data_IF_544450239100
#
_entry.id   IF_544450239100
#
_cell.length_a   1.000
_cell.length_b   1.000
_cell.length_c   1.000
_cell.angle_alpha   90.00
_cell.angle_beta   90.00
_cell.angle_gamma   90.00
#
_symmetry.space_group_name_H-M   'P 1'
#
loop_
_entity.id
_entity.type
_entity.pdbx_description
1 polymer ?
#
# COMPACT_ATOMS: atom_id res chain seq x y z
N UNK A 1 4.49 5.83 6.17
CA UNK A 1 3.47 5.44 6.28
C UNK A 1 3.67 4.69 7.99
N UNK A 2 2.60 4.26 8.24
CA UNK A 2 2.18 3.08 9.52
C UNK A 2 2.36 1.92 8.68
N UNK A 3 3.40 0.98 9.93
CA UNK A 3 3.19 -0.38 9.23
C UNK A 3 2.83 -1.21 10.39
N UNK A 4 2.20 -2.00 10.16
CA UNK A 4 1.56 -3.03 11.39
C UNK A 4 1.44 -4.52 11.27
N UNK A 5 2.51 -4.96 11.73
CA UNK A 5 2.53 -6.73 11.24
C UNK A 5 1.14 -7.19 11.78
N UNK A 6 0.10 -8.17 11.04
CA UNK A 6 -1.24 -8.59 11.43
C UNK A 6 -0.41 -10.36 12.49
N UNK A 7 -1.48 -10.80 12.63
CA UNK A 7 -0.72 -12.04 13.08
C UNK A 7 -1.41 -12.96 12.36
N UNK A 8 -1.14 -12.92 11.16
CA UNK A 8 -0.99 -13.68 9.77
C UNK A 8 0.40 -13.12 9.12
N UNK A 9 1.40 -13.95 9.22
CA UNK A 9 2.91 -14.45 8.38
C UNK A 9 2.67 -13.25 7.28
N UNK A 10 3.01 -12.41 7.06
CA UNK A 10 3.75 -12.08 5.69
C UNK A 10 2.73 -11.01 5.43
N UNK A 11 1.12 -10.26 6.26
CA UNK A 11 0.41 -9.86 6.06
C UNK A 11 0.38 -8.25 6.95
N UNK A 12 0.69 -7.64 6.26
CA UNK A 12 1.47 -5.96 7.13
C UNK A 12 -0.15 -5.15 6.44
N UNK A 13 -0.79 -4.40 7.99
CA UNK A 13 -1.56 -3.21 7.28
C UNK A 13 -0.58 -1.63 7.43
N UNK A 14 -0.68 -1.12 6.43
CA UNK A 14 -0.26 -0.48 6.36
C UNK A 14 -1.23 1.05 6.09
N UNK A 15 -0.99 1.75 7.11
CA UNK A 15 -2.24 3.03 7.56
C UNK A 15 -1.17 4.49 6.70
N UNK A 16 -1.51 5.09 5.65
CA UNK A 16 -1.28 6.03 5.09
C UNK A 16 -1.65 7.30 5.91
N UNK A 17 -0.61 8.64 5.56
CA UNK A 17 -1.12 9.98 6.27
C UNK A 17 -2.28 10.40 5.61
N UNK A 18 -3.27 11.25 5.84
CA UNK A 18 -4.14 11.88 5.61
C UNK A 18 -3.31 13.00 5.44
N UNK A 19 -3.34 14.16 4.90
CA UNK A 19 -3.33 15.47 4.93
C UNK A 19 -4.92 15.92 4.10
N UNK A 20 -4.81 16.86 4.64
CA UNK A 20 -6.70 17.60 4.76
C UNK A 20 -6.59 18.85 4.66
N UNK A 21 -7.06 19.84 3.78
CA UNK A 21 -7.33 21.26 3.54
C UNK A 21 -8.78 21.65 3.69
N UNK A 22 -8.76 23.07 2.69
CA UNK A 22 -10.17 23.64 1.98
C UNK A 22 -10.20 22.65 1.11
N UNK A 23 -9.59 22.29 -0.10
CA UNK A 23 -9.65 21.80 -0.96
C UNK A 23 -10.19 20.68 -1.31
N UNK A 24 -10.08 19.37 0.26
CA UNK A 24 -9.88 18.25 0.22
C UNK A 24 -8.78 17.27 0.91
N UNK A 25 -8.37 16.26 0.59
CA UNK A 25 -7.67 15.50 1.19
C UNK A 25 -6.98 14.99 -0.12
N UNK A 26 -5.38 14.66 0.63
CA UNK A 26 -4.36 14.22 -0.15
C UNK A 26 -3.69 13.07 0.65
N UNK A 27 -3.40 11.61 -0.10
CA UNK A 27 -3.14 10.48 0.66
C UNK A 27 -1.74 10.47 -0.39
N UNK A 28 -0.69 9.98 -0.16
CA UNK A 28 0.62 9.07 -0.34
C UNK A 28 -0.01 7.77 -0.19
N UNK A 29 -0.18 6.95 -1.76
CA UNK A 29 -0.35 5.43 -1.45
C UNK A 29 0.37 4.32 -1.28
N UNK A 30 1.35 4.96 -1.92
CA UNK A 30 2.99 4.32 -2.29
C UNK A 30 4.30 4.40 -2.48
N UNK A 31 5.02 4.64 -1.73
CA UNK A 31 6.44 5.02 -1.87
C UNK A 31 7.59 3.86 -1.90
N UNK A 32 8.40 3.93 -2.93
CA UNK A 32 8.82 2.84 -3.50
C UNK A 32 10.36 3.03 -1.87
N UNK A 33 10.88 3.59 -1.49
CA UNK A 33 11.71 3.99 -0.75
C UNK A 33 11.52 3.20 0.64
N UNK A 34 9.65 3.94 1.07
CA UNK A 34 9.40 3.59 2.17
C UNK A 34 8.72 1.95 2.05
N UNK A 35 8.90 1.57 1.28
CA UNK A 35 8.56 0.28 1.19
C UNK A 35 9.78 -0.92 0.85
N UNK A 36 10.74 -0.42 0.62
CA UNK A 36 12.11 -0.70 0.60
C UNK A 36 12.43 -1.31 1.42
N UNK A 37 12.18 -0.55 2.81
CA UNK A 37 12.75 -0.40 4.19
C UNK A 37 11.82 -1.37 5.19
N UNK A 38 10.31 -1.71 4.56
CA UNK A 38 10.00 -1.70 6.14
C UNK A 38 9.07 -3.29 5.35
N UNK A 39 8.66 -3.28 3.78
CA UNK A 39 8.16 -4.42 2.94
C UNK A 39 9.17 -5.26 2.47
N UNK A 40 10.49 -4.90 2.04
CA UNK A 40 11.35 -5.36 0.80
C UNK A 40 11.35 -4.93 -0.78
N UNK A 41 11.59 -5.25 -1.34
CA UNK A 41 11.74 -4.78 -2.71
C UNK A 41 10.31 -5.73 -3.67
N UNK A 42 9.75 -4.29 -4.20
CA UNK A 42 8.83 -4.31 -4.87
C UNK A 42 8.50 -3.91 -6.08
N UNK A 43 8.39 -4.60 -6.84
CA UNK A 43 8.01 -4.18 -8.38
C UNK A 43 6.64 -3.91 -8.54
N UNK A 44 6.39 -2.21 -8.76
CA UNK A 44 4.98 -2.00 -8.67
C UNK A 44 4.56 -1.93 -10.69
N UNK A 45 3.88 -3.10 -10.60
CA UNK A 45 3.57 -3.77 -12.20
C UNK A 45 2.16 -2.44 -12.41
N UNK A 46 1.24 -2.53 -11.15
CA UNK A 46 -0.30 -2.52 -12.22
C UNK A 46 -0.82 -1.40 -10.65
N UNK A 47 -1.95 -0.65 -9.97
CA UNK A 47 -2.80 -0.43 -9.57
C UNK A 47 -4.20 -0.80 -10.33
N UNK A 48 -4.82 -1.04 -9.16
CA UNK A 48 -6.69 -0.96 -9.75
C UNK A 48 -7.38 -0.63 -8.43
N UNK A 49 -7.80 0.63 -8.69
CA UNK A 49 -8.58 1.41 -8.42
C UNK A 49 -10.25 0.50 -8.53
N UNK A 50 -11.06 0.36 -7.59
CA UNK A 50 -12.60 0.01 -7.15
C UNK A 50 -13.41 0.99 -6.68
N UNK A 51 -14.20 1.50 -7.65
CA UNK A 51 -15.42 2.07 -6.29
C UNK A 51 -16.47 1.63 -6.37
N UNK A 52 -16.48 0.49 -5.26
CA UNK A 52 -17.77 0.06 -4.72
C UNK A 52 -17.38 0.45 -3.02
N UNK A 53 -18.54 1.46 -1.90
CA UNK A 53 -18.58 2.11 -1.25
C UNK A 53 -17.29 1.66 -0.20
N UNK A 54 -16.63 2.86 -0.26
CA UNK A 54 -15.19 2.59 0.99
C UNK A 54 -13.76 2.16 0.81
N UNK A 55 -13.23 1.38 -0.08
CA UNK A 55 -12.47 0.11 -0.07
C UNK A 55 -11.58 0.68 -1.00
N UNK A 56 -10.15 1.36 -0.68
CA UNK A 56 -9.16 0.93 -1.28
C UNK A 56 -8.29 0.04 -0.82
N UNK A 57 -8.24 -1.07 -1.57
CA UNK A 57 -6.96 -2.09 -1.54
C UNK A 57 -6.15 -1.87 -2.74
N UNK A 58 -4.25 -1.81 -2.09
CA UNK A 58 -3.29 -2.16 -3.01
C UNK A 58 -2.70 -3.48 -3.03
N UNK A 59 -3.26 -4.07 -4.40
CA UNK A 59 -2.55 -5.48 -4.04
C UNK A 59 -1.38 -5.53 -4.56
N UNK A 60 -0.28 -5.44 -4.05
CA UNK A 60 1.15 -6.41 -4.29
C UNK A 60 1.50 -7.46 -4.39
N UNK A 61 2.03 -7.67 -5.28
CA UNK A 61 2.64 -9.51 -5.38
C UNK A 61 3.66 -9.36 -5.66
N UNK A 62 4.78 -10.05 -4.99
CA UNK A 62 6.17 -10.18 -5.62
C UNK A 62 6.16 -10.92 -6.53
N UNK A 63 7.38 -10.91 -7.65
CA UNK A 63 7.50 -11.45 -9.36
C UNK A 63 8.20 -13.22 -8.93
N UNK A 64 8.51 -13.40 -7.58
CA UNK A 64 8.78 -14.59 -7.67
C UNK A 64 8.32 -15.37 -7.66
N UNK A 65 7.72 -16.68 -8.48
CA UNK A 65 7.10 -17.66 -8.45
C UNK A 65 6.28 -17.59 -9.79
N UNK A 66 6.40 -16.65 -10.94
CA UNK A 66 5.98 -17.08 -12.52
C UNK A 66 6.90 -17.30 -13.23
N UNK A 67 6.48 -19.25 -13.32
CA UNK A 67 7.03 -19.76 -14.66
C UNK A 67 5.63 -19.51 -15.91
#
# INVERSE_FOLDING_TARGET
MNYIPTNIEGVCLIEPRVFTDSRGHFVEAFKRADFGQHIGAIDFIQEHESSEKDLKAVWLRNAEGYE
#
